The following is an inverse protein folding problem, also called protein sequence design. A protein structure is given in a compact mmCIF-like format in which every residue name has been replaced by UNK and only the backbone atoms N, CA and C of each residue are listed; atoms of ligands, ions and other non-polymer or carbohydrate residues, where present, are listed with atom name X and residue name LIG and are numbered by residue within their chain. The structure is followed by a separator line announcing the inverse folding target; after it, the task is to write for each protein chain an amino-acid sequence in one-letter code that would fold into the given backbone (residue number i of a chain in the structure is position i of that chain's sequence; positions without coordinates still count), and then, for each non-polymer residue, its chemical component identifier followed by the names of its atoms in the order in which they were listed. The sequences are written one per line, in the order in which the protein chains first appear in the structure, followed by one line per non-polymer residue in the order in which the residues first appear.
data_IF_378294426912
#
_entry.id   IF_378294426912
#
_cell.length_a   1.000
_cell.length_b   1.000
_cell.length_c   1.000
_cell.angle_alpha   90.00
_cell.angle_beta   90.00
_cell.angle_gamma   90.00
#
_symmetry.space_group_name_H-M   'P 1'
#
loop_
_entity.id
_entity.type
_entity.pdbx_description
1 polymer ?
#
# COMPACT_ATOMS: atom_id res chain seq x y z
N UNK A 1 -48.41 -17.27 -22.22
CA UNK A 1 -47.17 -17.12 -23.07
C UNK A 1 -46.28 -16.28 -21.92
N UNK A 2 -45.43 -16.87 -20.93
CA UNK A 2 -44.69 -15.86 -20.07
C UNK A 2 -43.51 -15.38 -20.48
N UNK A 3 -42.45 -14.13 -20.67
CA UNK A 3 -41.65 -14.02 -21.45
C UNK A 3 -40.40 -13.38 -19.99
N UNK A 4 -39.57 -14.17 -19.84
CA UNK A 4 -38.79 -13.89 -18.61
C UNK A 4 -37.90 -12.81 -19.44
N UNK A 5 -37.89 -11.53 -18.38
CA UNK A 5 -37.17 -10.48 -18.73
C UNK A 5 -35.88 -10.32 -17.80
N UNK A 6 -35.09 -11.28 -18.66
CA UNK A 6 -33.39 -11.11 -17.71
C UNK A 6 -32.75 -9.73 -17.79
N UNK A 7 -32.38 -9.29 -17.55
CA UNK A 7 -31.60 -7.84 -17.42
C UNK A 7 -30.43 -8.18 -17.45
N UNK A 8 -30.21 -7.11 -18.64
CA UNK A 8 -28.68 -7.74 -19.16
C UNK A 8 -27.27 -6.93 -18.05
N UNK A 9 -26.83 -8.17 -17.46
CA UNK A 9 -25.43 -7.35 -16.62
C UNK A 9 -24.53 -6.77 -17.57
N UNK A 10 -24.50 -5.55 -17.41
CA UNK A 10 -23.22 -4.83 -17.49
C UNK A 10 -22.13 -5.20 -17.10
N UNK A 11 -20.90 -6.18 -17.63
CA UNK A 11 -19.94 -6.64 -17.36
C UNK A 11 -19.13 -5.19 -17.19
N UNK A 12 -18.11 -5.50 -16.00
CA UNK A 12 -17.58 -4.26 -15.22
C UNK A 12 -16.19 -4.31 -16.36
N UNK A 13 -15.46 -3.42 -17.34
CA UNK A 13 -14.38 -3.67 -18.04
C UNK A 13 -13.54 -4.54 -16.97
N UNK A 14 -12.60 -5.61 -17.66
CA UNK A 14 -11.85 -6.29 -16.46
C UNK A 14 -10.91 -5.62 -16.67
N UNK A 15 -10.15 -5.68 -15.04
CA UNK A 15 -8.95 -4.97 -14.99
C UNK A 15 -7.95 -5.66 -15.69
N UNK A 16 -7.29 -4.83 -16.26
CA UNK A 16 -5.86 -5.29 -17.11
C UNK A 16 -5.07 -6.03 -16.21
N UNK A 17 -4.69 -7.52 -16.41
CA UNK A 17 -3.81 -7.90 -15.64
C UNK A 17 -2.19 -7.14 -15.55
N UNK A 18 -2.06 -6.87 -14.90
CA UNK A 18 -0.80 -6.04 -13.99
C UNK A 18 0.05 -7.25 -14.69
N UNK A 19 1.64 -7.13 -15.58
CA UNK A 19 2.28 -7.76 -15.86
C UNK A 19 2.48 -8.26 -14.79
N UNK A 20 2.89 -9.76 -14.33
CA UNK A 20 3.65 -10.56 -12.95
C UNK A 20 4.90 -10.00 -13.61
N UNK A 21 5.54 -9.58 -12.22
CA UNK A 21 6.49 -8.88 -12.17
C UNK A 21 7.78 -10.01 -12.02
N UNK A 22 8.79 -10.08 -12.01
CA UNK A 22 9.50 -11.20 -11.78
C UNK A 22 9.95 -10.91 -10.45
N UNK A 23 10.48 -12.52 -9.57
CA UNK A 23 11.18 -11.63 -8.63
C UNK A 23 12.10 -10.44 -8.42
N UNK A 24 12.83 -10.07 -8.75
CA UNK A 24 13.67 -9.64 -8.88
C UNK A 24 13.24 -7.67 -9.09
N UNK A 25 12.56 -7.82 -10.15
CA UNK A 25 11.67 -6.76 -10.70
C UNK A 25 10.77 -6.11 -9.57
N UNK A 26 9.87 -7.19 -8.93
CA UNK A 26 9.65 -6.95 -7.50
C UNK A 26 10.13 -6.42 -6.68
N UNK A 27 11.26 -6.92 -6.10
CA UNK A 27 11.94 -6.17 -5.27
C UNK A 27 12.34 -4.82 -5.60
N UNK A 28 12.99 -4.82 -6.61
CA UNK A 28 12.91 -3.14 -7.22
C UNK A 28 12.38 -2.55 -7.39
N UNK A 29 10.78 -2.81 -7.35
CA UNK A 29 9.61 -2.15 -7.52
C UNK A 29 9.37 -1.60 -6.01
N UNK A 30 9.54 -2.31 -4.86
CA UNK A 30 9.35 -2.11 -3.48
C UNK A 30 10.18 -1.39 -2.89
N UNK A 31 11.67 -1.37 -3.67
CA UNK A 31 12.93 -0.15 -3.30
C UNK A 31 12.52 0.96 -3.59
N UNK A 32 12.30 1.00 -5.11
CA UNK A 32 11.98 1.96 -5.54
C UNK A 32 10.76 3.39 -5.14
N UNK A 33 9.73 2.03 -4.44
CA UNK A 33 8.98 2.83 -3.23
C UNK A 33 9.19 2.96 -2.12
N UNK A 34 10.21 2.81 -1.68
CA UNK A 34 10.84 3.23 -0.62
C UNK A 34 11.74 4.73 -0.40
N UNK A 35 12.48 3.98 -1.58
CA UNK A 35 12.93 5.36 -2.39
C UNK A 35 12.67 6.74 -2.01
N UNK A 36 12.90 7.76 -1.02
CA UNK A 36 12.29 9.23 -0.51
C UNK A 36 11.13 9.10 0.36
N UNK A 37 10.75 7.79 1.12
CA UNK A 37 10.23 7.89 2.47
C UNK A 37 11.07 8.02 3.30
N UNK A 38 10.85 9.20 4.29
CA UNK A 38 10.81 8.91 5.39
C UNK A 38 10.85 7.70 6.76
N UNK A 39 12.11 7.51 7.31
CA UNK A 39 12.04 6.30 7.85
C UNK A 39 11.86 6.72 9.16
N UNK A 40 10.16 6.38 10.23
CA UNK A 40 9.83 6.67 11.53
C UNK A 40 9.81 5.13 12.27
N UNK A 41 10.16 5.49 13.66
CA UNK A 41 10.26 4.74 14.60
C UNK A 41 9.72 4.83 15.43
N UNK A 42 8.72 3.97 16.50
CA UNK A 42 8.38 3.99 17.91
C UNK A 42 9.45 2.74 18.59
N UNK A 43 8.84 3.31 19.96
CA UNK A 43 9.54 2.02 20.53
C UNK A 43 8.36 1.99 21.62
N UNK A 44 7.63 0.26 22.18
CA UNK A 44 6.36 -0.31 22.49
C UNK A 44 7.09 -0.20 24.02
N UNK A 45 6.24 -0.28 25.28
CA UNK A 45 6.10 -0.28 26.53
C UNK A 45 6.73 -1.51 26.48
N UNK A 46 7.22 -2.52 26.06
CA UNK A 46 8.67 -3.52 26.11
C UNK A 46 9.53 -3.48 25.19
N UNK A 47 10.02 -2.36 25.01
CA UNK A 47 11.07 -1.87 24.29
C UNK A 47 11.15 -2.10 22.65
N UNK A 48 10.32 -2.88 21.73
CA UNK A 48 10.28 -3.59 20.45
C UNK A 48 10.25 -2.01 19.83
N UNK A 49 11.20 -2.31 19.03
CA UNK A 49 11.25 -0.77 18.06
C UNK A 49 10.56 -1.29 16.92
N UNK A 50 9.46 -0.89 16.26
CA UNK A 50 8.63 -0.73 15.13
C UNK A 50 9.24 0.34 14.19
N UNK A 51 9.42 -0.49 13.02
CA UNK A 51 10.13 1.10 11.67
C UNK A 51 8.99 1.00 10.68
N UNK A 52 8.80 2.14 10.24
CA UNK A 52 7.74 2.17 8.87
C UNK A 52 8.34 3.05 8.01
N UNK A 53 7.74 2.94 6.88
CA UNK A 53 8.69 3.87 5.86
C UNK A 53 7.10 4.86 5.03
N UNK A 54 7.39 5.76 5.60
CA UNK A 54 6.17 6.68 5.57
C UNK A 54 6.66 8.19 4.16
N UNK A 55 5.86 8.39 3.62
CA UNK A 55 5.95 9.55 2.36
C UNK A 55 5.78 11.12 3.23
N UNK A 56 7.10 11.52 2.93
CA UNK A 56 7.08 12.98 3.57
C UNK A 56 5.77 13.51 4.13
N UNK A 57 4.58 14.04 3.45
CA UNK A 57 3.14 14.20 3.11
C UNK A 57 2.79 13.71 4.89
N UNK A 58 2.99 12.66 5.17
CA UNK A 58 2.38 12.02 5.88
C UNK A 58 3.31 11.95 7.66
N UNK A 59 4.47 12.76 7.13
CA UNK A 59 5.38 12.49 8.77
C UNK A 59 4.76 13.17 9.65
N UNK A 60 3.82 14.06 9.81
CA UNK A 60 3.26 14.78 10.86
C UNK A 60 2.15 14.28 11.21
N UNK A 61 1.42 13.49 10.47
CA UNK A 61 0.32 12.45 11.30
C UNK A 61 0.96 11.69 11.82
N UNK A 62 2.18 10.67 11.47
CA UNK A 62 3.18 9.60 12.34
C UNK A 62 3.62 10.30 13.53
N UNK A 63 4.05 11.71 13.32
CA UNK A 63 4.91 12.32 14.68
C UNK A 63 3.31 12.06 15.75
N UNK A 64 2.76 12.64 15.36
CA UNK A 64 1.60 12.76 16.14
C UNK A 64 0.80 11.72 16.82
N UNK A 65 1.33 10.19 16.21
CA UNK A 65 1.11 8.68 16.69
C UNK A 65 1.95 8.21 17.41
N UNK A 66 2.83 9.28 18.34
CA UNK A 66 4.30 8.90 18.61
C UNK A 66 5.09 8.09 18.10
N UNK A 67 5.29 8.16 17.24
CA UNK A 67 6.61 7.55 15.92
C UNK A 67 7.51 8.68 16.00
N UNK A 68 9.14 8.51 15.56
CA UNK A 68 9.91 9.68 15.61
C UNK A 68 10.95 9.45 14.70
N UNK A 69 11.54 10.51 14.23
CA UNK A 69 12.34 10.00 12.99
C UNK A 69 13.89 10.26 14.61
N UNK A 70 14.73 9.34 13.60
CA UNK A 70 15.87 9.22 14.14
C UNK A 70 17.11 10.17 13.39
#
# INVERSE_FOLDING_TARGET
MSYSTKRPRVRKPAESPAPSLSPAEHLAALQAREAGKTIMYHVDAWGHVETRFVRSQNVDAWLAKGFFVR
#
